data_IF_474204918315
#
_entry.id   IF_474204918315
#
_cell.length_a   1.000
_cell.length_b   1.000
_cell.length_c   1.000
_cell.angle_alpha   90.00
_cell.angle_beta   90.00
_cell.angle_gamma   90.00
#
_symmetry.space_group_name_H-M   'P 1'
#
loop_
_entity.id
_entity.type
_entity.pdbx_description
1 polymer ?
#
# COMPACT_ATOMS: atom_id res chain seq x y z
N UNK A 1 11.33 16.23 1.80
CA UNK A 1 11.24 15.50 2.40
C UNK A 1 12.75 14.47 2.35
N UNK A 2 13.34 14.32 3.68
CA UNK A 2 14.58 13.90 4.32
C UNK A 2 14.69 12.20 3.19
N UNK A 3 16.05 12.46 3.09
CA UNK A 3 17.16 11.18 2.85
C UNK A 3 16.23 10.35 4.09
N UNK A 4 16.21 10.69 5.29
CA UNK A 4 15.75 9.96 6.12
C UNK A 4 14.32 9.41 6.60
N UNK A 5 13.55 9.90 5.68
CA UNK A 5 12.52 9.06 5.23
C UNK A 5 12.33 7.36 4.54
N UNK A 6 13.05 7.90 3.43
CA UNK A 6 13.27 7.23 2.36
C UNK A 6 14.13 5.91 3.19
N UNK A 7 15.45 6.23 4.11
CA UNK A 7 16.01 5.53 5.15
C UNK A 7 14.89 4.79 5.94
N UNK A 8 13.87 5.38 6.21
CA UNK A 8 12.56 4.94 7.16
C UNK A 8 12.26 3.44 6.70
N UNK A 9 11.94 3.93 5.16
CA UNK A 9 10.90 2.97 4.41
C UNK A 9 11.80 1.73 4.21
N UNK A 10 12.88 1.78 3.76
CA UNK A 10 14.41 0.61 3.28
C UNK A 10 14.44 0.36 4.96
N UNK A 11 14.65 0.81 5.89
CA UNK A 11 14.72 -0.34 7.36
C UNK A 11 13.44 -1.16 7.98
N UNK A 12 12.11 -0.38 7.23
CA UNK A 12 10.74 -0.95 7.44
C UNK A 12 10.66 -2.30 6.90
N UNK A 13 11.29 -2.22 5.92
CA UNK A 13 10.87 -3.20 4.44
C UNK A 13 12.00 -4.19 5.28
N UNK A 14 13.65 -4.03 5.11
CA UNK A 14 14.33 -5.45 5.53
C UNK A 14 14.57 -5.59 6.95
N UNK A 15 13.44 -5.27 7.62
CA UNK A 15 12.59 -5.76 9.27
C UNK A 15 11.72 -6.73 8.84
N UNK A 16 11.33 -6.52 7.65
CA UNK A 16 9.87 -7.93 7.74
C UNK A 16 10.45 -9.43 8.04
N UNK A 17 9.49 -9.85 9.16
CA UNK A 17 9.89 -10.93 9.90
C UNK A 17 9.53 -11.86 8.93
N UNK A 18 10.09 -13.57 9.22
CA UNK A 18 10.14 -14.41 8.79
C UNK A 18 9.14 -15.26 8.89
N UNK A 19 8.18 -14.94 9.74
CA UNK A 19 7.08 -15.99 10.49
C UNK A 19 5.75 -14.77 10.99
N UNK A 20 4.68 -14.75 10.73
CA UNK A 20 3.59 -14.23 11.14
C UNK A 20 3.01 -14.36 13.02
N UNK A 21 3.84 -14.54 13.58
CA UNK A 21 3.53 -14.80 14.98
C UNK A 21 3.50 -13.43 15.80
N UNK A 22 3.90 -12.49 15.19
CA UNK A 22 3.40 -10.60 15.31
C UNK A 22 2.86 -10.20 14.37
N UNK A 23 1.84 -9.54 14.60
CA UNK A 23 1.43 -8.64 13.60
C UNK A 23 1.54 -6.93 13.72
N UNK A 24 2.67 -7.22 14.38
CA UNK A 24 3.06 -5.31 14.85
C UNK A 24 3.52 -5.02 13.31
N UNK A 25 4.62 -5.63 12.64
CA UNK A 25 5.05 -5.80 11.89
C UNK A 25 4.74 -5.10 10.18
N UNK A 26 3.47 -5.60 10.17
CA UNK A 26 2.18 -5.28 9.80
C UNK A 26 1.45 -4.23 9.93
N UNK A 27 1.42 -3.79 11.28
CA UNK A 27 0.53 -2.70 10.87
C UNK A 27 1.43 -1.64 11.00
N UNK A 28 2.92 -1.73 11.30
CA UNK A 28 3.29 -0.70 10.95
C UNK A 28 3.60 0.05 9.19
N UNK A 29 3.92 -0.99 8.73
CA UNK A 29 3.87 -1.42 7.18
C UNK A 29 2.49 -0.70 6.90
N UNK A 30 1.52 -0.74 7.29
CA UNK A 30 -0.23 -0.29 6.86
C UNK A 30 0.62 1.24 7.05
N UNK A 31 0.53 1.80 8.30
CA UNK A 31 0.72 2.73 8.74
C UNK A 31 1.78 3.82 7.92
N UNK A 32 2.39 2.77 7.30
CA UNK A 32 3.73 3.67 6.37
C UNK A 32 2.72 3.77 4.96
N UNK A 33 2.03 3.53 4.49
CA UNK A 33 1.02 3.28 3.28
C UNK A 33 -0.46 3.72 3.38
N UNK A 34 -0.28 4.27 4.92
CA UNK A 34 -1.70 5.39 4.79
C UNK A 34 -0.90 5.95 5.17
N UNK A 35 0.21 6.71 5.32
CA UNK A 35 0.60 8.11 5.23
C UNK A 35 0.85 8.64 4.06
N UNK A 36 1.60 7.62 2.98
CA UNK A 36 2.06 7.52 1.51
C UNK A 36 0.74 8.08 1.10
N UNK A 37 -0.62 7.47 1.24
CA UNK A 37 -1.67 7.71 0.89
C UNK A 37 -2.55 8.99 0.86
N UNK A 38 -2.38 9.44 2.46
CA UNK A 38 -2.38 11.06 2.41
C UNK A 38 -1.43 12.20 1.93
N UNK A 39 -0.20 11.62 1.45
CA UNK A 39 0.44 12.41 0.33
C UNK A 39 0.39 12.77 -0.83
N UNK A 40 -0.30 11.68 -1.30
CA UNK A 40 -0.66 11.63 -2.80
C UNK A 40 -2.19 12.29 -2.69
N UNK A 41 -2.80 12.66 -2.05
CA UNK A 41 -3.99 13.16 -1.48
C UNK A 41 -3.52 14.49 -1.54
N UNK A 42 -3.05 14.93 -1.22
CA UNK A 42 -2.02 16.32 -0.86
C UNK A 42 -1.81 16.55 -2.46
N UNK A 43 -1.03 15.82 -3.10
CA UNK A 43 -0.73 16.15 -4.54
C UNK A 43 -1.69 16.06 -5.61
N UNK A 44 -2.94 15.24 -5.09
CA UNK A 44 -3.75 15.10 -6.17
C UNK A 44 -4.21 17.05 -6.02
N UNK A 45 -4.63 17.24 -4.70
CA UNK A 45 -5.42 18.74 -4.29
C UNK A 45 -4.81 19.57 -4.87
N UNK A 46 -3.20 19.62 -4.74
CA UNK A 46 -2.84 20.33 -5.57
C UNK A 46 -2.48 20.76 -6.86
N UNK A 47 -2.87 19.65 -7.63
CA UNK A 47 -2.97 19.79 -9.44
C UNK A 47 -3.93 21.12 -9.39
N UNK A 48 -3.68 21.73 -10.50
CA UNK A 48 -2.63 21.56 -11.70
C UNK A 48 -1.62 22.93 -11.34
N UNK A 49 -1.65 23.62 -10.15
CA UNK A 49 -0.62 24.90 -10.24
C UNK A 49 0.05 25.03 -9.10
N UNK A 50 0.06 24.03 -8.04
CA UNK A 50 0.44 24.12 -6.56
C UNK A 50 1.43 22.83 -6.25
N UNK A 51 1.70 22.46 -7.57
CA UNK A 51 2.90 21.31 -7.23
C UNK A 51 3.94 21.19 -6.28
N UNK A 52 4.25 20.28 -5.55
CA UNK A 52 5.49 20.35 -4.38
C UNK A 52 6.20 19.42 -5.81
N UNK A 53 6.94 19.56 -6.15
CA UNK A 53 7.91 18.72 -7.25
C UNK A 53 8.34 17.87 -6.38
N UNK A 54 9.10 18.03 -5.02
CA UNK A 54 9.79 17.07 -4.44
C UNK A 54 9.14 16.20 -4.00
N UNK A 55 8.26 16.39 -3.41
CA UNK A 55 6.46 15.72 -2.82
C UNK A 55 6.69 14.43 -3.77
N UNK A 56 6.54 14.74 -4.96
CA UNK A 56 5.93 14.16 -6.27
C UNK A 56 7.59 13.04 -6.38
N UNK A 57 8.52 13.58 -5.88
CA UNK A 57 9.59 12.24 -6.75
C UNK A 57 9.67 11.33 -5.55
N UNK A 58 9.65 11.94 -4.45
CA UNK A 58 9.67 10.89 -3.09
C UNK A 58 7.99 10.00 -3.04
N UNK A 59 7.34 10.49 -3.35
CA UNK A 59 5.89 9.91 -3.58
C UNK A 59 6.44 8.39 -4.81
N UNK A 60 6.84 9.21 -5.64
CA UNK A 60 7.07 8.30 -6.95
C UNK A 60 8.09 6.90 -6.50
N UNK A 61 9.48 7.23 -5.70
CA UNK A 61 10.41 6.60 -5.26
C UNK A 61 10.04 5.56 -3.82
N UNK A 62 9.16 6.18 -2.90
CA UNK A 62 8.45 5.45 -2.34
C UNK A 62 7.51 4.05 -2.31
N UNK A 63 6.47 4.80 -3.23
CA UNK A 63 5.59 3.95 -3.89
C UNK A 63 5.59 2.24 -4.15
N UNK A 64 6.45 2.09 -5.21
CA UNK A 64 6.92 0.83 -5.70
C UNK A 64 7.15 0.04 -4.72
N UNK A 65 8.38 0.16 -4.07
CA UNK A 65 9.19 -0.47 -3.01
C UNK A 65 8.46 -0.99 -1.50
N UNK A 66 7.45 -0.05 -1.18
CA UNK A 66 6.23 -0.17 -0.42
C UNK A 66 5.55 -1.19 -0.52
N UNK A 67 4.80 -1.07 -1.73
CA UNK A 67 4.19 -2.01 -2.08
C UNK A 67 4.14 -2.83 -2.29
N UNK A 68 4.88 -3.28 -3.00
CA UNK A 68 6.05 -4.97 -3.12
C UNK A 68 5.68 -5.77 -2.01
N UNK A 69 6.89 -4.34 -0.85
CA UNK A 69 7.30 -5.15 0.32
C UNK A 69 6.35 -5.42 0.74
N UNK A 70 4.92 -4.79 1.30
CA UNK A 70 3.87 -5.31 1.98
C UNK A 70 3.50 -6.87 1.32
N UNK A 71 3.07 -6.64 0.31
CA UNK A 71 2.46 -7.67 -0.27
C UNK A 71 3.22 -8.74 -0.60
N UNK A 72 4.77 -9.02 -0.80
CA UNK A 72 5.56 -9.51 -0.80
C UNK A 72 5.72 -10.76 0.95
N UNK A 73 5.24 -9.81 1.85
CA UNK A 73 5.06 -10.25 3.11
C UNK A 73 3.50 -10.85 3.40
N UNK A 74 2.85 -10.39 3.18
CA UNK A 74 1.31 -11.06 2.96
C UNK A 74 1.87 -12.31 2.25
N UNK A 75 2.22 -12.44 1.21
CA UNK A 75 1.88 -13.38 0.20
C UNK A 75 2.94 -14.95 0.51
N UNK A 76 4.05 -14.11 1.53
CA UNK A 76 5.26 -15.42 1.45
C UNK A 76 5.03 -15.73 3.42
N UNK A 77 4.44 -14.61 4.12
CA UNK A 77 4.13 -15.02 5.39
C UNK A 77 3.03 -15.01 6.11
N UNK A 78 2.13 -14.28 5.95
CA UNK A 78 0.72 -13.93 6.11
C UNK A 78 -0.45 -15.39 5.56
N UNK A 79 -0.39 -14.96 4.86
CA UNK A 79 -1.12 -16.01 3.76
C UNK A 79 -0.95 -17.36 4.36
N UNK A 80 0.27 -18.14 3.88
CA UNK A 80 0.48 -19.65 4.14
C UNK A 80 0.35 -19.71 5.69
N UNK A 81 0.22 -18.67 6.60
CA UNK A 81 -0.25 -18.92 8.17
C UNK A 81 -1.31 -19.45 8.10
N UNK A 82 -1.79 -18.12 7.90
CA UNK A 82 -3.48 -18.19 8.14
C UNK A 82 -3.80 -19.40 7.27
N UNK A 83 -3.85 -20.39 5.99
CA UNK A 83 -4.32 -21.09 5.36
C UNK A 83 -3.77 -22.58 6.50
N UNK A 84 -2.60 -22.28 6.90
CA UNK A 84 -2.38 -23.63 7.54
C UNK A 84 -3.27 -23.83 9.09
N UNK A 85 -4.04 -22.53 9.55
CA UNK A 85 -4.12 -22.08 10.77
C UNK A 85 -5.99 -22.50 10.59
N UNK A 86 -6.41 -22.45 9.44
CA UNK A 86 -7.83 -21.89 8.97
C UNK A 86 -7.77 -23.10 7.59
N UNK A 87 -8.44 -24.00 7.86
CA UNK A 87 -8.98 -24.68 6.50
C UNK A 87 -10.36 -24.61 5.56
N UNK A 88 -10.40 -23.62 5.12
CA UNK A 88 -11.81 -23.62 4.46
C UNK A 88 -11.35 -22.43 2.92
N UNK A 89 -12.79 -23.51 2.34
CA UNK A 89 -12.64 -23.06 1.17
C UNK A 89 -12.78 -21.76 0.88
N UNK A 90 -13.85 -20.53 1.83
CA UNK A 90 -14.12 -18.97 1.81
C UNK A 90 -12.43 -18.50 1.95
N UNK A 91 -12.04 -19.00 3.18
CA UNK A 91 -10.24 -18.36 3.20
C UNK A 91 -9.62 -18.44 2.36
N UNK A 92 -9.43 -19.77 1.36
CA UNK A 92 -8.64 -20.12 -0.16
C UNK A 92 -9.15 -19.18 -0.89
N UNK A 93 -10.48 -18.60 -1.16
CA UNK A 93 -11.06 -17.59 -1.82
C UNK A 93 -10.90 -16.31 -2.11
N UNK A 94 -10.93 -16.27 -0.65
CA UNK A 94 -10.22 -14.83 -0.41
C UNK A 94 -8.69 -14.14 -0.50
N UNK A 95 -8.23 -15.14 -0.09
CA UNK A 95 -6.63 -14.83 -0.09
C UNK A 95 -5.92 -15.10 -1.64
N UNK A 96 -6.98 -15.97 -2.77
CA UNK A 96 -6.98 -15.84 -4.21
C UNK A 96 -7.07 -14.64 -4.49
N UNK A 97 -7.80 -13.86 -4.15
CA UNK A 97 -8.65 -12.72 -5.02
C UNK A 97 -7.93 -11.19 -4.80
N UNK A 98 -7.13 -11.55 -3.03
CA UNK A 98 -6.15 -10.55 -2.41
C UNK A 98 -4.80 -10.87 -3.21
N UNK A 99 -4.41 -11.85 -3.74
CA UNK A 99 -3.63 -11.86 -4.63
C UNK A 99 -3.38 -11.55 -5.89
N UNK A 100 -4.81 -11.70 -6.27
CA UNK A 100 -4.79 -10.95 -7.74
C UNK A 100 -4.91 -9.23 -7.73
N UNK A 101 -5.93 -8.64 -6.44
CA UNK A 101 -5.48 -7.26 -6.78
C UNK A 101 -4.02 -6.81 -6.04
N UNK A 102 -3.33 -7.87 -5.34
CA UNK A 102 -2.24 -7.55 -5.48
C UNK A 102 -0.95 -6.89 -6.75
N UNK A 103 -1.37 -7.76 -7.74
CA UNK A 103 -0.86 -7.78 -9.41
C UNK A 103 -1.70 -6.42 -10.11
N UNK A 104 -2.54 -6.29 -9.83
CA UNK A 104 -3.24 -4.55 -10.19
C UNK A 104 -2.66 -3.83 -9.58
N UNK A 105 -3.22 -3.93 -8.47
CA UNK A 105 -2.17 -2.56 -7.37
C UNK A 105 -0.54 -2.17 -7.73
N UNK A 106 0.07 -3.47 -7.88
CA UNK A 106 1.45 -2.95 -8.52
C UNK A 106 1.89 -2.42 -9.57
N UNK A 107 0.89 -3.35 -10.43
CA UNK A 107 0.92 -2.38 -12.21
C UNK A 107 0.61 -1.21 -12.35
N UNK A 108 -1.13 -1.07 -11.13
CA UNK A 108 -0.77 0.40 -11.20
C UNK A 108 -0.26 1.36 -10.66
N UNK A 109 0.73 0.40 -9.33
CA UNK A 109 1.67 1.48 -8.45
C UNK A 109 2.78 1.89 -9.95
N UNK A 110 3.34 1.33 -10.14
CA UNK A 110 4.15 1.50 -11.61
C UNK A 110 3.82 2.23 -12.21
N UNK A 111 2.20 2.30 -13.08
CA UNK A 111 2.22 3.86 -13.72
C UNK A 111 2.19 4.92 -12.87
N UNK A 112 1.83 5.08 -12.00
CA UNK A 112 1.51 5.96 -10.74
C UNK A 112 2.63 6.47 -10.86
N UNK A 113 3.61 5.62 -10.58
CA UNK A 113 5.33 6.35 -10.05
C UNK A 113 5.90 7.12 -11.34
N UNK A 114 5.60 6.60 -12.45
CA UNK A 114 5.88 7.51 -13.78
C UNK A 114 5.59 9.01 -14.02
N UNK A 115 4.25 8.75 -13.75
CA UNK A 115 3.00 9.76 -13.65
C UNK A 115 4.12 10.76 -12.15
N UNK A 116 4.23 10.56 -11.51
CA UNK A 116 5.06 11.32 -10.14
C UNK A 116 6.01 11.94 -10.93
N UNK A 117 6.70 10.86 -10.87
CA UNK A 117 8.53 11.25 -11.88
C UNK A 117 8.18 12.83 -12.69
N UNK A 118 7.30 12.37 -13.71
CA UNK A 118 7.45 13.14 -14.55
C UNK A 118 6.46 14.51 -13.97
N UNK A 119 5.63 14.46 -13.09
CA UNK A 119 5.14 15.67 -12.72
C UNK A 119 6.62 16.09 -11.42
N UNK A 120 7.08 15.92 -11.09
CA UNK A 120 8.33 16.10 -9.70
C UNK A 120 9.16 16.52 -10.93
N UNK A 121 9.44 16.20 -12.08
CA UNK A 121 10.40 16.76 -13.18
C UNK A 121 10.12 18.06 -13.85
N UNK A 122 8.64 18.67 -13.76
CA UNK A 122 8.10 19.62 -14.40
C UNK A 122 7.85 19.85 -15.98
N UNK A 123 8.06 18.06 -15.98
CA UNK A 123 7.46 17.78 -17.49
C UNK A 123 5.45 17.97 -17.95
N UNK A 124 5.72 18.01 -18.94
CA UNK A 124 3.93 17.80 -19.01
C UNK A 124 3.51 16.86 -19.16
N UNK A 125 2.15 17.09 -18.03
CA UNK A 125 1.26 16.08 -17.65
C UNK A 125 -0.27 16.68 -17.75
N UNK A 126 -1.29 15.99 -18.17
CA UNK A 126 -3.00 15.76 -18.09
C UNK A 126 -2.83 16.27 -16.53
N UNK A 127 -3.21 17.18 -15.79
CA UNK A 127 -3.82 17.09 -14.41
C UNK A 127 -4.74 16.52 -14.14
N UNK A 128 -6.01 16.77 -15.22
CA UNK A 128 -7.14 15.67 -14.88
C UNK A 128 -6.94 14.62 -15.25
N UNK A 129 -6.39 14.08 -15.89
CA UNK A 129 -6.05 12.35 -15.89
C UNK A 129 -5.13 11.97 -14.57
N UNK A 130 -4.19 12.79 -14.17
CA UNK A 130 -3.35 12.37 -12.84
C UNK A 130 -3.91 12.71 -11.47
N UNK A 131 -4.96 13.47 -11.70
CA UNK A 131 -5.67 13.68 -10.36
C UNK A 131 -6.54 12.45 -10.48
N UNK A 132 -6.82 12.28 -11.41
CA UNK A 132 -8.02 10.86 -11.20
C UNK A 132 -7.00 9.59 -10.76
N UNK A 133 -5.77 8.98 -11.28
CA UNK A 133 -5.04 8.21 -10.95
C UNK A 133 -4.76 8.13 -10.07
N UNK A 134 -4.58 9.10 -9.01
CA UNK A 134 -3.99 9.39 -8.09
C UNK A 134 -4.92 9.51 -6.97
N UNK A 135 -6.32 9.66 -7.49
CA UNK A 135 -6.91 9.60 -5.99
C UNK A 135 -8.09 7.75 -6.41
N UNK A 136 -7.91 7.56 -7.19
CA UNK A 136 -8.29 5.85 -7.82
C UNK A 136 -7.30 4.92 -7.24
N UNK A 137 -5.98 5.21 -7.06
CA UNK A 137 -4.97 4.71 -6.06
C UNK A 137 -5.12 4.62 -4.50
N UNK A 138 -5.16 5.92 -4.15
CA UNK A 138 -5.12 5.90 -2.94
C UNK A 138 -6.34 5.38 -1.93
N UNK A 139 -7.67 5.68 -2.83
CA UNK A 139 -9.17 5.28 -2.46
C UNK A 139 -8.93 3.71 -2.27
N UNK A 140 -8.44 2.80 -3.41
CA UNK A 140 -8.12 1.90 -3.33
C UNK A 140 -7.50 1.21 -1.95
N UNK A 141 -6.33 1.79 -2.02
CA UNK A 141 -5.34 1.24 -1.19
C UNK A 141 -5.66 1.23 -0.02
N UNK A 142 -6.54 2.38 0.70
CA UNK A 142 -7.41 2.59 1.87
C UNK A 142 -8.66 1.76 2.22
N UNK A 143 -9.36 1.45 1.05
CA UNK A 143 -10.14 0.76 1.10
C UNK A 143 -9.29 -1.00 1.66
N UNK A 144 -8.60 -1.19 1.12
CA UNK A 144 -7.62 -2.66 0.87
C UNK A 144 -7.24 -2.77 2.33
N UNK A 145 -6.49 -1.97 2.54
CA UNK A 145 -5.73 -1.88 4.06
C UNK A 145 -6.86 -2.22 5.03
N UNK A 146 -8.38 -1.31 5.14
CA UNK A 146 -9.11 -1.55 6.22
C UNK A 146 -9.72 -2.85 6.15
N UNK A 147 -10.17 -3.38 5.08
CA UNK A 147 -10.11 -4.65 4.86
C UNK A 147 -9.19 -5.53 5.74
N UNK A 148 -8.33 -5.58 5.31
CA UNK A 148 -7.07 -6.54 5.75
C UNK A 148 -7.01 -6.04 7.37
N UNK A 149 -6.88 -5.24 7.86
CA UNK A 149 -7.38 -4.60 9.63
C UNK A 149 -8.38 -5.65 9.45
N UNK A 150 -9.96 -5.60 9.06
CA UNK A 150 -11.02 -6.09 10.09
C UNK A 150 -11.20 -7.69 9.75
N UNK A 151 -10.67 -7.56 8.64
CA UNK A 151 -11.37 -9.28 8.66
C UNK A 151 -9.78 -10.46 8.84
N UNK A 152 -8.31 -9.86 8.19
CA UNK A 152 -7.09 -10.24 8.37
C UNK A 152 -6.19 -10.30 9.80
N UNK A 153 -6.27 -8.86 9.86
CA UNK A 153 -5.18 -8.57 11.17
C UNK A 153 -6.20 -8.44 12.57
N UNK A 154 -7.17 -8.08 12.19
CA UNK A 154 -8.23 -8.00 13.58
C UNK A 154 -9.30 -9.28 13.22
N UNK A 155 -9.35 -10.18 13.39
CA UNK A 155 -10.80 -11.02 13.10
C UNK A 155 -11.80 -10.40 14.19
N UNK A 156 -12.57 -10.15 13.57
CA UNK A 156 -14.26 -9.78 14.27
C UNK A 156 -13.87 -10.50 15.32
N UNK A 157 -14.33 -9.61 16.93
CA UNK A 157 -14.72 -10.53 18.35
C UNK A 157 -15.85 -11.92 17.72
N UNK A 158 -15.34 -12.95 17.93
CA UNK A 158 -16.61 -14.02 18.16
C UNK A 158 -17.57 -13.67 18.85
N UNK A 159 -18.73 -14.10 18.15
CA UNK A 159 -19.66 -13.40 18.38
C UNK A 159 -19.96 -14.49 19.51
N UNK A 160 -20.02 -13.69 21.05
CA UNK A 160 -20.46 -14.61 22.32
C UNK A 160 -21.51 -15.29 21.93
N UNK A 161 -21.24 -16.77 21.63
CA UNK A 161 -22.38 -17.57 21.97
C UNK A 161 -22.94 -17.58 23.38
N UNK A 162 -23.88 -16.80 23.70
CA UNK A 162 -24.70 -16.74 24.93
C UNK A 162 -25.04 -18.36 25.28
#
# INVERSE_FOLDING_TARGET
MSELEEIGIGRLLATAPEDATSLAWLSRAHGEQLRLCDALEEIADSLPDKINRQKCIYAAKALGPLVRGVHRYEETVLFPALLAAEKGTALTDTIARLKFEHCEDECFSEELSETLLSLGRGEPVNAEAAGYMLRGFFEAMRRHIAFERQFIVAPPAQSYKS
#
